data_IF_564815108845
#
_entry.id   IF_564815108845
#
_cell.length_a   1.000
_cell.length_b   1.000
_cell.length_c   1.000
_cell.angle_alpha   90.00
_cell.angle_beta   90.00
_cell.angle_gamma   90.00
#
_symmetry.space_group_name_H-M   'P 1'
#
loop_
_entity.id
_entity.type
_entity.pdbx_description
1 polymer ?
#
# COMPACT_ATOMS: atom_id res chain seq x y z
N UNK A 1 -0.01 15.96 -4.20
CA UNK A 1 -0.95 14.85 -4.83
C UNK A 1 -2.16 14.51 -3.99
N UNK A 2 -1.99 14.48 -2.74
CA UNK A 2 -2.69 14.63 -1.62
C UNK A 2 -4.30 14.15 -1.97
N UNK A 3 -4.58 15.03 -2.71
CA UNK A 3 -6.14 14.88 -3.19
C UNK A 3 -6.63 13.73 -4.25
N UNK A 4 -5.40 13.10 -4.83
CA UNK A 4 -5.36 11.77 -5.30
C UNK A 4 -5.35 10.99 -4.72
N UNK A 5 -6.38 9.86 -4.10
CA UNK A 5 -6.61 8.45 -3.73
C UNK A 5 -5.58 7.27 -4.33
N UNK A 6 -5.62 7.26 -5.63
CA UNK A 6 -5.06 6.32 -6.34
C UNK A 6 -3.63 6.98 -5.94
N UNK A 7 -3.08 7.89 -6.33
CA UNK A 7 -1.70 8.33 -6.11
C UNK A 7 -1.28 7.89 -4.24
N UNK A 8 -1.82 8.27 -3.89
CA UNK A 8 -1.55 8.25 -2.37
C UNK A 8 -1.69 6.35 -2.00
N UNK A 9 -2.59 5.31 -2.49
CA UNK A 9 -2.38 4.36 -2.47
C UNK A 9 -1.13 3.84 -2.80
N UNK A 10 -0.84 4.13 -3.89
CA UNK A 10 0.48 3.60 -4.64
C UNK A 10 1.91 4.29 -3.43
N UNK A 11 1.78 5.51 -3.48
CA UNK A 11 2.62 5.94 -2.17
C UNK A 11 3.17 5.16 -1.56
N UNK A 12 1.94 4.66 -0.04
CA UNK A 12 1.58 4.04 0.41
C UNK A 12 1.88 2.23 0.67
N UNK A 13 1.62 1.79 -0.91
CA UNK A 13 2.18 0.64 -1.22
C UNK A 13 3.92 0.43 -1.21
N UNK A 14 4.71 1.62 -2.10
CA UNK A 14 5.88 2.39 -1.82
C UNK A 14 6.47 2.14 -0.53
N UNK A 15 6.09 2.94 0.64
CA UNK A 15 6.23 2.82 1.84
C UNK A 15 6.39 1.90 2.34
N UNK A 16 5.53 0.98 2.36
CA UNK A 16 5.35 -0.81 2.79
C UNK A 16 6.75 -1.59 2.01
N UNK A 17 6.81 -1.02 0.63
CA UNK A 17 7.88 -1.93 0.27
C UNK A 17 9.57 -1.52 0.53
N UNK A 18 9.51 -0.02 1.41
CA UNK A 18 10.98 0.24 1.70
C UNK A 18 10.55 -0.09 3.12
N UNK A 19 10.09 -0.51 3.92
CA UNK A 19 9.66 -0.99 5.39
C UNK A 19 9.69 0.82 6.63
N UNK A 20 9.16 1.26 5.54
CA UNK A 20 8.86 2.88 6.22
C UNK A 20 7.41 2.42 6.57
N UNK A 21 7.02 3.04 7.92
CA UNK A 21 5.95 2.83 8.55
C UNK A 21 4.97 3.62 7.76
N UNK A 22 3.58 3.76 7.97
CA UNK A 22 2.75 4.75 8.12
C UNK A 22 1.80 4.74 9.20
N UNK A 23 1.70 5.67 10.28
CA UNK A 23 1.24 6.24 11.49
C UNK A 23 -0.44 6.48 10.97
N UNK A 24 -1.31 6.08 11.13
CA UNK A 24 -2.86 6.72 11.05
C UNK A 24 -3.01 8.09 11.61
N UNK A 25 -3.75 8.84 11.05
CA UNK A 25 -4.17 10.26 10.80
C UNK A 25 -4.60 10.96 12.86
N UNK A 26 -3.53 11.50 13.50
CA UNK A 26 -3.82 11.83 14.91
C UNK A 26 -4.08 13.38 15.14
N UNK A 27 -5.35 13.96 15.85
CA UNK A 27 -5.41 15.23 15.69
C UNK A 27 -4.55 16.13 16.67
N UNK A 28 -3.81 15.68 17.31
CA UNK A 28 -2.80 16.35 18.13
C UNK A 28 -1.14 15.83 17.57
N UNK A 29 -0.94 14.65 16.46
CA UNK A 29 0.05 14.73 15.86
C UNK A 29 0.18 15.19 14.41
N UNK A 30 -1.01 14.72 13.82
CA UNK A 30 -0.43 14.82 12.49
C UNK A 30 -0.95 16.46 11.81
N UNK A 31 0.39 16.52 10.73
CA UNK A 31 -0.05 18.05 10.12
C UNK A 31 -0.84 18.11 9.15
N UNK A 32 -0.68 19.35 8.47
CA UNK A 32 -1.71 19.51 7.30
C UNK A 32 -1.41 18.51 6.44
N UNK A 33 -0.26 18.17 5.97
CA UNK A 33 0.83 17.43 4.88
C UNK A 33 0.75 15.82 5.69
N UNK A 34 1.06 15.30 4.73
CA UNK A 34 2.52 14.19 5.36
C UNK A 34 3.60 14.33 5.72
N UNK A 35 4.31 14.14 6.94
CA UNK A 35 5.32 14.17 7.44
C UNK A 35 5.93 12.82 7.41
N UNK A 36 7.46 13.49 7.29
CA UNK A 36 8.22 12.50 7.55
C UNK A 36 9.01 12.17 9.32
N UNK A 37 9.07 11.48 9.93
CA UNK A 37 9.70 11.22 11.29
C UNK A 37 10.28 10.29 11.72
N UNK A 38 11.20 10.29 12.55
CA UNK A 38 12.08 9.14 12.89
C UNK A 38 11.03 9.02 14.35
N UNK A 39 11.00 8.04 14.98
CA UNK A 39 10.49 7.61 16.42
C UNK A 39 11.16 6.22 16.66
N UNK A 40 11.79 6.49 17.72
CA UNK A 40 12.17 5.08 18.23
C UNK A 40 13.55 4.72 17.52
N UNK A 41 14.34 5.41 16.42
CA UNK A 41 15.12 4.36 15.23
C UNK A 41 14.21 4.10 14.20
N UNK A 42 12.69 4.11 14.64
CA UNK A 42 12.39 3.92 12.66
C UNK A 42 12.22 4.98 12.09
N UNK A 43 12.10 4.81 10.98
CA UNK A 43 11.32 5.95 9.63
C UNK A 43 9.82 5.41 9.56
N UNK A 44 9.18 6.94 9.74
CA UNK A 44 7.67 6.70 9.63
C UNK A 44 7.12 7.94 9.03
N UNK A 45 6.45 7.70 8.24
CA UNK A 45 5.33 8.55 8.03
C UNK A 45 3.96 9.05 8.63
N UNK A 46 3.62 10.34 9.49
CA UNK A 46 2.33 9.93 9.82
C UNK A 46 1.73 10.63 9.05
N UNK A 47 0.08 10.40 8.82
CA UNK A 47 -0.64 10.58 7.88
C UNK A 47 -1.25 11.90 7.97
N UNK A 48 -1.04 13.03 6.71
CA UNK A 48 -1.98 14.01 6.91
C UNK A 48 -3.17 14.42 6.96
N UNK A 49 -3.64 15.19 7.93
CA UNK A 49 -4.66 15.47 7.92
C UNK A 49 -5.81 15.85 6.99
N UNK A 50 -4.85 16.90 5.77
CA UNK A 50 -5.76 17.20 4.76
C UNK A 50 -6.22 15.75 3.44
N UNK A 51 -5.20 14.50 3.77
CA UNK A 51 -5.82 13.69 2.86
C UNK A 51 -6.77 13.25 3.18
N UNK A 52 -7.67 13.43 4.64
CA UNK A 52 -8.71 13.11 5.16
C UNK A 52 -9.42 13.01 4.12
N UNK A 53 -10.43 12.09 3.65
CA UNK A 53 -11.58 12.44 2.25
C UNK A 53 -12.70 12.89 3.73
N UNK A 54 -13.61 14.09 3.02
CA UNK A 54 -14.49 14.86 3.66
C UNK A 54 -14.11 15.63 4.51
N UNK A 55 -13.00 15.88 5.40
CA UNK A 55 -12.78 16.49 6.09
C UNK A 55 -12.59 18.31 5.44
N UNK A 56 -11.97 18.57 4.46
CA UNK A 56 -11.72 19.35 3.66
C UNK A 56 -10.67 20.44 4.30
N UNK A 57 -9.77 20.94 3.69
CA UNK A 57 -8.61 22.19 3.96
C UNK A 57 -8.61 23.44 4.95
N UNK A 58 -9.70 23.65 4.45
CA UNK A 58 -10.44 24.47 5.52
C UNK A 58 -11.11 24.13 6.73
N UNK A 59 -11.78 23.29 7.15
CA UNK A 59 -11.97 22.65 8.48
C UNK A 59 -10.07 22.06 9.20
N UNK A 60 -9.66 21.64 8.08
CA UNK A 60 -8.28 21.19 8.62
C UNK A 60 -7.28 21.93 9.31
N UNK A 61 -7.05 23.61 8.28
CA UNK A 61 -6.15 24.47 8.88
C UNK A 61 -7.05 24.96 10.02
N UNK A 62 -8.26 24.78 10.39
CA UNK A 62 -8.82 26.13 11.74
C UNK A 62 -8.48 25.07 12.76
N UNK A 63 -8.20 23.57 12.49
CA UNK A 63 -7.97 22.46 13.44
C UNK A 63 -6.83 22.76 14.21
N UNK A 64 -5.67 23.00 12.94
CA UNK A 64 -4.60 22.77 13.48
C UNK A 64 -3.82 24.21 14.04
N UNK A 65 -4.98 25.62 13.39
CA UNK A 65 -4.94 27.24 14.08
C UNK A 65 -5.62 26.79 15.45
N UNK A 66 -6.42 25.81 16.12
CA UNK A 66 -7.49 25.69 16.99
C UNK A 66 -6.43 25.23 18.28
N UNK A 67 -5.60 23.90 17.99
CA UNK A 67 -4.67 23.29 18.70
C UNK A 67 -3.05 24.22 19.01
N UNK A 68 -2.84 25.44 18.52
CA UNK A 68 -1.38 25.92 17.49
C UNK A 68 -0.42 26.08 18.78
N UNK A 69 -1.13 26.30 20.08
CA UNK A 69 -0.84 26.91 21.59
C UNK A 69 -0.63 25.64 22.27
N UNK A 70 -1.31 24.77 22.53
CA UNK A 70 -1.74 24.01 23.07
C UNK A 70 -2.64 22.29 22.52
N UNK A 71 -1.84 21.17 22.64
CA UNK A 71 -2.43 19.73 21.96
C UNK A 71 -4.24 20.22 23.16
N UNK A 72 -5.25 19.55 21.89
CA UNK A 72 -6.39 19.29 22.88
C UNK A 72 -6.35 18.05 23.74
N UNK A 73 -6.56 18.52 25.28
CA UNK A 73 -6.43 17.60 26.26
C UNK A 73 -7.18 15.87 26.24
N UNK A 74 -8.86 16.49 25.87
CA UNK A 74 -10.18 15.76 25.32
C UNK A 74 -10.62 16.10 24.24
N UNK A 75 -11.57 15.24 24.11
CA UNK A 75 -12.89 15.34 23.06
C UNK A 75 -13.38 16.63 23.51
N UNK A 76 -13.18 16.67 25.16
CA UNK A 76 -14.55 18.14 25.26
C UNK A 76 -13.46 19.12 25.05
N UNK A 77 -12.59 19.39 25.20
CA UNK A 77 -11.82 20.49 24.79
C UNK A 77 -11.88 20.74 23.31
N UNK A 78 -11.87 19.14 22.24
CA UNK A 78 -11.89 19.42 20.62
C UNK A 78 -12.83 20.72 20.77
N UNK A 79 -14.42 19.71 20.92
CA UNK A 79 -15.27 20.28 20.45
C UNK A 79 -15.67 22.06 20.99
N UNK A 80 -15.00 22.06 22.04
CA UNK A 80 -14.59 23.87 22.46
C UNK A 80 -13.99 24.65 21.94
N UNK A 81 -12.97 24.32 21.37
CA UNK A 81 -11.41 24.97 20.86
C UNK A 81 -12.30 24.76 19.31
N UNK A 82 -12.79 24.48 18.70
CA UNK A 82 -13.13 24.20 16.70
C UNK A 82 -13.87 25.09 16.49
N UNK A 83 -13.97 25.93 15.53
CA UNK A 83 -14.73 26.50 14.70
C UNK A 83 -16.00 25.97 13.91
N UNK A 84 -17.14 25.83 14.46
CA UNK A 84 -17.87 25.01 13.76
C UNK A 84 -18.80 25.38 12.28
N UNK A 85 -18.43 26.48 12.37
CA UNK A 85 -18.57 27.26 10.65
C UNK A 85 -17.87 26.43 9.35
N UNK A 86 -16.88 26.43 10.08
CA UNK A 86 -15.39 25.33 9.53
C UNK A 86 -15.88 23.56 9.45
N UNK A 87 -16.08 23.50 10.97
CA UNK A 87 -16.12 22.06 10.98
C UNK A 87 -17.37 21.40 11.50
N UNK A 88 -18.14 21.14 10.34
CA UNK A 88 -19.19 20.23 10.25
C UNK A 88 -19.74 19.13 11.19
N UNK A 89 -20.84 18.71 11.13
CA UNK A 89 -20.63 16.77 11.32
C UNK A 89 -20.15 15.94 10.38
N UNK A 90 -20.32 16.50 9.18
CA UNK A 90 -19.13 16.01 8.14
C UNK A 90 -18.29 15.47 8.02
N UNK A 91 -17.23 16.41 8.75
CA UNK A 91 -16.25 16.89 9.49
C UNK A 91 -15.43 15.92 10.58
N UNK A 92 -16.07 15.83 11.18
CA UNK A 92 -16.03 14.94 12.30
C UNK A 92 -16.18 13.48 12.44
N UNK A 93 -17.04 13.23 11.83
CA UNK A 93 -17.33 12.26 11.33
C UNK A 93 -16.26 11.12 10.05
N UNK A 94 -15.96 12.26 9.56
CA UNK A 94 -14.71 11.84 9.12
C UNK A 94 -13.49 11.39 9.71
N UNK A 95 -13.08 12.30 10.44
CA UNK A 95 -12.19 12.52 11.27
C UNK A 95 -12.29 10.91 12.32
N UNK A 96 -13.35 10.68 13.20
CA UNK A 96 -13.87 9.80 13.26
C UNK A 96 -13.33 8.39 12.90
N UNK A 97 -13.78 8.05 11.38
CA UNK A 97 -13.78 7.26 10.69
C UNK A 97 -12.27 6.96 10.02
N UNK A 98 -11.70 7.98 10.23
CA UNK A 98 -10.11 8.07 9.93
C UNK A 98 -9.32 7.77 11.19
N UNK A 99 -9.89 7.56 11.96
CA UNK A 99 -8.95 6.96 13.06
C UNK A 99 -8.35 8.53 13.89
N UNK A 100 -8.68 9.83 13.41
CA UNK A 100 -7.74 10.66 13.78
C UNK A 100 -8.32 11.38 15.54
N UNK A 101 -9.32 10.86 16.21
CA UNK A 101 -9.92 10.85 17.27
C UNK A 101 -9.45 9.78 18.18
N UNK A 102 -8.91 8.86 17.53
CA UNK A 102 -8.95 7.58 19.05
C UNK A 102 -8.27 7.28 20.03
N UNK A 103 -6.75 8.80 19.86
CA UNK A 103 -6.47 9.31 21.23
C UNK A 103 -7.17 9.61 22.18
N UNK A 104 -8.40 10.45 22.17
CA UNK A 104 -9.44 10.98 23.01
C UNK A 104 -9.72 9.52 24.70
N UNK A 105 -9.79 8.16 23.94
CA UNK A 105 -9.89 7.17 24.71
C UNK A 105 -11.55 6.79 24.47
N UNK A 106 -12.29 7.08 23.76
CA UNK A 106 -13.46 6.86 23.07
C UNK A 106 -13.46 5.82 21.73
N UNK A 107 -14.10 4.94 22.17
CA UNK A 107 -14.63 3.91 20.75
C UNK A 107 -15.16 4.88 19.70
N UNK A 108 -14.51 4.29 18.31
CA UNK A 108 -14.96 5.29 16.94
C UNK A 108 -16.65 4.78 17.15
N UNK A 109 -16.90 3.07 18.03
CA UNK A 109 -18.52 3.04 17.42
C UNK A 109 -19.59 4.31 19.03
N UNK A 110 -18.44 4.50 19.78
CA UNK A 110 -18.92 5.32 21.03
C UNK A 110 -19.47 6.88 20.10
N UNK A 111 -18.30 7.06 19.40
CA UNK A 111 -18.47 8.73 19.10
C UNK A 111 -19.25 8.55 17.72
N UNK A 112 -19.59 8.10 17.28
CA UNK A 112 -20.39 8.16 15.60
C UNK A 112 -22.10 7.50 16.19
N UNK A 113 -22.08 6.93 17.31
CA UNK A 113 -23.35 6.63 17.80
C UNK A 113 -24.07 7.69 18.61
N UNK A 114 -23.24 8.36 19.12
CA UNK A 114 -23.79 9.70 19.89
C UNK A 114 -22.76 10.71 19.53
N UNK A 115 -23.16 11.27 18.21
CA UNK A 115 -22.57 12.20 17.21
C UNK A 115 -23.50 13.22 17.51
N UNK A 116 -24.93 13.09 17.23
CA UNK A 116 -25.36 14.17 17.41
C UNK A 116 -25.08 14.94 18.88
N UNK A 117 -25.01 14.50 19.91
CA UNK A 117 -24.47 14.46 20.96
C UNK A 117 -23.08 15.86 21.29
N UNK A 118 -22.44 15.10 20.84
CA UNK A 118 -20.87 15.98 20.24
C UNK A 118 -21.38 17.05 19.63
N UNK A 119 -21.99 17.24 18.54
CA UNK A 119 -22.55 18.53 17.90
C UNK A 119 -23.44 19.60 18.81
N UNK A 120 -24.09 18.88 19.34
CA UNK A 120 -24.78 20.05 20.13
C UNK A 120 -23.82 20.82 21.10
N UNK A 121 -23.02 20.09 21.88
CA UNK A 121 -22.28 20.48 22.61
C UNK A 121 -21.32 21.00 22.58
N UNK A 122 -20.50 21.18 20.93
CA UNK A 122 -19.78 21.85 19.93
C UNK A 122 -20.53 23.10 20.29
N UNK A 123 -22.49 23.22 19.62
CA UNK A 123 -22.75 24.19 19.59
C UNK A 123 -22.63 24.83 20.81
N UNK A 124 -23.08 24.44 22.00
CA UNK A 124 -23.08 24.88 23.21
C UNK A 124 -21.93 25.29 23.37
N UNK A 125 -20.67 25.25 23.41
CA UNK A 125 -19.55 25.71 23.46
C UNK A 125 -19.38 27.47 22.62
N UNK A 126 -19.39 26.80 21.48
CA UNK A 126 -19.38 28.05 20.36
C UNK A 126 -20.33 29.51 21.10
N UNK A 127 -21.64 28.99 20.72
CA UNK A 127 -23.15 30.11 21.96
C UNK A 127 -22.00 30.68 22.82
N UNK A 128 -21.71 30.12 23.66
CA UNK A 128 -21.05 30.36 25.14
C UNK A 128 -19.62 31.53 24.79
N UNK A 129 -18.81 30.86 24.16
CA UNK A 129 -17.38 31.59 23.80
C UNK A 129 -17.95 33.08 22.99
N UNK A 130 -19.01 33.24 22.08
CA UNK A 130 -19.82 34.80 21.51
C UNK A 130 -20.37 35.50 22.93
N UNK A 131 -21.23 34.69 24.00
CA UNK A 131 -21.36 35.27 24.80
C UNK A 131 -20.61 36.20 25.62
N UNK A 132 -19.52 35.46 26.21
CA UNK A 132 -17.89 35.71 26.53
C UNK A 132 -17.32 37.44 26.16
N UNK A 133 -17.46 36.90 24.40
CA UNK A 133 -16.60 38.05 23.94
C UNK A 133 -17.59 39.40 23.72
N UNK A 134 -18.25 39.22 24.55
CA UNK A 134 -18.81 40.51 24.69
C UNK A 134 -19.25 40.99 26.16
N UNK A 135 -18.69 40.15 27.07
CA UNK A 135 -18.61 40.55 28.28
C UNK A 135 -17.18 41.01 28.77
N UNK A 136 -16.77 42.00 29.78
CA UNK A 136 -15.65 42.56 30.26
C UNK A 136 -14.70 41.29 31.10
N UNK A 137 -15.16 40.06 31.03
CA UNK A 137 -14.87 39.10 31.57
C UNK A 137 -13.84 37.84 30.80
N UNK A 138 -14.26 38.19 29.50
CA UNK A 138 -13.67 37.22 28.12
C UNK A 138 -12.92 36.18 28.01
N UNK A 139 -12.00 36.57 29.12
CA UNK A 139 -10.34 35.89 29.44
C UNK A 139 -10.54 34.47 30.10
N UNK A 140 -11.53 34.41 30.94
CA UNK A 140 -11.94 33.06 31.94
C UNK A 140 -12.48 31.79 30.90
N UNK A 141 -10.84 30.72 30.56
CA UNK A 141 -11.17 29.81 29.77
C UNK A 141 -12.19 28.01 30.46
N UNK A 142 -12.35 28.55 31.82
CA UNK A 142 -13.12 28.09 32.44
C UNK A 142 -14.52 27.81 32.25
N UNK A 143 -14.64 29.56 31.83
CA UNK A 143 -16.50 29.32 31.28
C UNK A 143 -16.53 29.13 29.94
N UNK A 144 -16.14 28.89 29.17
CA UNK A 144 -16.58 28.06 27.90
C UNK A 144 -15.87 26.54 27.46
N UNK A 145 -15.19 25.62 28.40
CA UNK A 145 -15.47 24.38 27.61
C UNK A 145 -16.87 23.94 28.18
N UNK A 146 -17.62 22.58 27.73
CA UNK A 146 -18.79 22.52 28.01
C UNK A 146 -18.14 20.87 27.58
N UNK A 147 -18.71 20.19 29.53
CA UNK A 147 -18.09 18.80 29.48
C UNK A 147 -19.02 18.13 28.67
N UNK A 148 -18.32 17.53 27.98
CA UNK A 148 -18.85 16.32 27.06
C UNK A 148 -18.24 14.20 27.83
N UNK A 149 -19.32 14.20 27.96
CA UNK A 149 -19.37 12.16 28.24
C UNK A 149 -20.09 11.55 27.71
N UNK A 150 -19.70 10.71 26.79
CA UNK A 150 -19.89 9.84 25.81
C UNK A 150 -20.33 8.80 26.94
N UNK A 151 -21.45 7.99 26.56
CA UNK A 151 -21.27 6.39 26.80
C UNK A 151 -20.81 5.75 26.40
N UNK A 152 -19.58 4.90 27.12
CA UNK A 152 -18.44 3.66 26.59
C UNK A 152 -19.46 2.75 25.83
N UNK A 153 -18.94 2.02 24.73
CA UNK A 153 -19.34 1.49 24.05
C UNK A 153 -18.18 0.75 23.45
N UNK A 154 -18.39 -0.94 23.30
CA UNK A 154 -17.13 -1.23 22.63
C UNK A 154 -17.09 -1.05 21.00
N UNK A 155 -16.41 -1.11 20.62
CA UNK A 155 -15.39 -0.83 19.46
C UNK A 155 -16.19 -1.82 18.14
N UNK A 156 -16.02 -1.18 17.12
CA UNK A 156 -16.44 -1.95 15.38
C UNK A 156 -15.90 -2.88 15.50
N UNK A 157 -16.58 -4.33 14.91
CA UNK A 157 -15.91 -5.22 14.47
C UNK A 157 -14.60 -5.03 13.48
N UNK A 158 -13.53 -5.42 13.53
CA UNK A 158 -12.20 -4.73 12.77
C UNK A 158 -12.66 -4.78 11.46
N UNK A 159 -13.31 -5.68 10.95
CA UNK A 159 -13.79 -5.46 9.61
C UNK A 159 -14.45 -3.83 8.88
N UNK A 160 -15.23 -3.35 9.61
CA UNK A 160 -16.26 -2.51 9.87
C UNK A 160 -15.47 -0.84 10.06
N UNK A 161 -14.17 -1.07 11.00
CA UNK A 161 -13.21 -0.23 11.08
C UNK A 161 -12.64 -0.03 10.08
N UNK A 162 -11.85 -1.13 9.12
CA UNK A 162 -11.13 -1.24 7.69
C UNK A 162 -12.00 -0.67 6.75
N UNK A 163 -13.06 -0.96 6.96
CA UNK A 163 -14.22 -0.21 5.99
C UNK A 163 -14.39 1.46 5.91
N UNK A 164 -14.66 1.67 7.13
CA UNK A 164 -14.40 3.25 7.70
C UNK A 164 -13.07 3.92 7.10
N UNK A 165 -11.89 3.06 7.41
CA UNK A 165 -10.58 3.39 7.12
C UNK A 165 -10.21 3.63 5.28
N UNK A 166 -10.77 2.97 4.69
CA UNK A 166 -11.06 2.76 3.63
C UNK A 166 -12.35 3.73 3.10
N UNK A 167 -13.31 4.06 3.40
CA UNK A 167 -14.12 5.31 3.23
C UNK A 167 -13.08 6.65 3.37
N UNK A 168 -12.69 6.93 4.33
CA UNK A 168 -12.42 8.30 4.84
C UNK A 168 -10.61 8.65 4.35
N UNK A 169 -10.11 7.40 4.39
CA UNK A 169 -8.51 7.51 3.87
C UNK A 169 -8.45 6.77 2.64
N UNK A 170 -9.46 5.76 2.05
CA UNK A 170 -8.94 5.11 0.85
C UNK A 170 -8.08 3.94 0.72
N UNK A 171 -7.46 3.74 1.72
CA UNK A 171 -6.75 2.36 2.05
C UNK A 171 -6.58 1.69 3.95
N UNK A 172 -6.45 0.39 3.84
CA UNK A 172 -6.56 0.03 4.83
C UNK A 172 -5.46 0.73 6.04
N UNK A 173 -5.52 1.16 7.39
CA UNK A 173 -4.17 1.73 7.87
C UNK A 173 -3.92 0.80 8.58
N UNK A 174 -4.84 0.01 9.92
CA UNK A 174 -4.91 -0.69 10.91
C UNK A 174 -4.95 -2.00 10.99
N UNK A 175 -4.69 -2.67 9.32
CA UNK A 175 -4.97 -3.81 9.65
C UNK A 175 -5.02 -4.42 8.02
N UNK A 176 -5.18 -5.61 7.66
CA UNK A 176 -5.36 -6.31 6.09
C UNK A 176 -6.41 -6.68 6.31
N UNK A 177 -7.93 -6.67 5.47
CA UNK A 177 -8.81 -7.47 5.38
C UNK A 177 -8.65 -8.99 5.27
N UNK A 178 -7.89 -9.88 5.13
CA UNK A 178 -7.92 -11.10 5.10
C UNK A 178 -6.97 -11.35 6.30
N UNK A 179 -6.53 -10.68 7.42
CA UNK A 179 -5.65 -10.87 8.48
C UNK A 179 -6.64 -11.88 9.32
N UNK A 180 -8.27 -11.81 9.77
CA UNK A 180 -8.70 -13.19 10.29
C UNK A 180 -9.05 -13.86 9.79
N UNK A 181 -8.34 -14.41 7.90
CA UNK A 181 -8.17 -15.43 7.02
C UNK A 181 -6.99 -16.12 7.68
N UNK A 182 -5.77 -16.00 8.14
CA UNK A 182 -4.48 -16.26 7.83
C UNK A 182 -4.53 -17.72 7.97
N UNK A 183 -4.79 -18.10 9.41
CA UNK A 183 -4.89 -19.39 9.82
C UNK A 183 -5.99 -20.07 8.86
N UNK A 184 -7.08 -20.07 8.01
CA UNK A 184 -7.27 -20.55 7.06
C UNK A 184 -7.02 -21.05 5.85
N UNK A 185 -6.03 -19.38 5.09
CA UNK A 185 -5.23 -19.56 4.31
C UNK A 185 -3.71 -20.36 4.32
N UNK A 186 -3.34 -20.73 5.52
CA UNK A 186 -1.91 -21.47 5.64
C UNK A 186 -2.34 -22.50 5.45
N UNK A 187 -3.74 -23.48 5.67
CA UNK A 187 -4.31 -24.85 4.63
C UNK A 187 -4.29 -24.77 3.39
N UNK A 188 -4.35 -23.63 2.94
CA UNK A 188 -4.21 -23.86 1.37
C UNK A 188 -3.30 -23.19 0.51
N UNK A 189 -3.17 -24.09 -0.68
CA UNK A 189 -1.95 -23.99 -1.72
C UNK A 189 -2.41 -22.52 -2.76
N UNK A 190 -2.44 -21.70 -2.41
CA UNK A 190 -2.84 -20.73 -3.06
C UNK A 190 -1.75 -19.74 -3.89
N UNK A 191 -1.48 -18.75 -4.85
CA UNK A 191 -0.55 -17.67 -5.20
C UNK A 191 -1.03 -16.88 -5.26
N UNK A 192 0.13 -15.85 -5.54
CA UNK A 192 0.18 -14.39 -4.50
C UNK A 192 0.67 -13.79 -5.85
N UNK A 193 -0.32 -12.34 -5.70
CA UNK A 193 -0.13 -11.52 -6.69
C UNK A 193 1.01 -10.82 -7.37
N UNK A 194 2.24 -11.20 -6.21
CA UNK A 194 3.63 -10.83 -6.66
C UNK A 194 4.40 -12.12 -7.10
N UNK A 195 3.59 -13.35 -7.35
CA UNK A 195 3.99 -14.37 -8.07
C UNK A 195 3.29 -14.36 -9.43
N UNK A 196 2.64 -13.60 -9.60
CA UNK A 196 2.16 -13.80 -10.94
C UNK A 196 3.12 -13.48 -12.45
N UNK A 197 4.32 -13.28 -11.93
CA UNK A 197 5.18 -13.12 -13.06
C UNK A 197 6.03 -14.11 -13.25
N UNK A 198 6.23 -15.04 -12.42
CA UNK A 198 7.14 -16.19 -12.14
C UNK A 198 6.06 -17.55 -12.53
N UNK A 199 4.87 -17.36 -13.42
CA UNK A 199 3.96 -18.25 -13.65
C UNK A 199 4.11 -18.35 -15.37
N UNK A 200 4.34 -19.84 -15.44
CA UNK A 200 4.75 -20.19 -16.74
C UNK A 200 3.03 -20.48 -17.58
N UNK A 201 3.54 -20.16 -18.99
CA UNK A 201 2.44 -20.16 -19.50
C UNK A 201 1.26 -21.56 -19.67
N UNK A 202 0.41 -21.65 -19.78
CA UNK A 202 -0.70 -22.70 -19.67
C UNK A 202 -0.91 -23.22 -17.77
N UNK A 203 -0.50 -22.66 -16.90
CA UNK A 203 -0.40 -22.68 -15.61
C UNK A 203 -1.42 -22.46 -15.54
N UNK A 204 -2.47 -23.55 -14.30
CA UNK A 204 -3.39 -23.05 -13.12
C UNK A 204 -2.73 -22.62 -12.00
N UNK A 205 -3.41 -21.15 -11.81
CA UNK A 205 -2.95 -20.59 -10.24
C UNK A 205 -4.57 -20.62 -9.53
N UNK A 206 -4.73 -20.42 -8.55
CA UNK A 206 -5.63 -20.04 -7.36
C UNK A 206 -4.95 -19.10 -6.50
N UNK A 207 -5.80 -18.16 -6.94
CA UNK A 207 -5.80 -16.59 -6.17
C UNK A 207 -6.88 -16.12 -5.13
N UNK A 208 -6.05 -16.25 -3.98
CA UNK A 208 -7.61 -15.80 -2.58
C UNK A 208 -7.67 -14.17 -2.38
N UNK A 209 -8.50 -13.99 -2.28
CA UNK A 209 -8.31 -12.24 -1.99
C UNK A 209 -10.18 -11.88 -1.58
N UNK A 210 -9.91 -11.04 -1.41
CA UNK A 210 -11.52 -10.02 -1.16
C UNK A 210 -11.64 -9.33 -2.12
N UNK A 211 -13.24 -9.07 -2.66
CA UNK A 211 -13.35 -8.42 -3.76
C UNK A 211 -13.78 -6.63 -3.15
N UNK A 212 -12.84 -5.66 -3.67
CA UNK A 212 -12.64 -4.18 -3.78
C UNK A 212 -13.45 -3.96 -4.48
N UNK A 213 -13.79 -3.98 -6.12
CA UNK A 213 -14.62 -3.47 -6.50
C UNK A 213 -15.41 -4.26 -7.92
N UNK A 214 -16.41 -4.34 -8.91
CA UNK A 214 -16.44 -5.16 -9.69
C UNK A 214 -17.06 -3.90 -10.36
N UNK A 215 -16.47 -3.36 -12.06
CA UNK A 215 -16.54 -2.70 -13.16
C UNK A 215 -17.54 -3.32 -13.80
N UNK A 216 -18.87 -3.24 -13.98
CA UNK A 216 -19.63 -3.94 -15.18
C UNK A 216 -19.10 -3.25 -16.71
N UNK A 217 -19.14 -3.80 -17.58
CA UNK A 217 -18.67 -3.44 -18.98
C UNK A 217 -19.58 -3.67 -20.02
N UNK A 218 -19.79 -3.58 -21.63
CA UNK A 218 -20.35 -4.08 -22.34
C UNK A 218 -19.39 -4.17 -23.52
N UNK A 219 -19.38 -5.88 -24.15
CA UNK A 219 -18.27 -5.88 -25.19
C UNK A 219 -18.71 -4.73 -26.68
N UNK A 220 -17.44 -4.82 -27.35
CA UNK A 220 -18.15 -4.39 -28.62
C UNK A 220 -18.61 -5.43 -29.29
N UNK A 221 -19.07 -6.20 -28.94
CA UNK A 221 -20.35 -7.62 -29.52
C UNK A 221 -21.51 -7.74 -28.58
N UNK A 222 -21.81 -6.78 -27.81
CA UNK A 222 -22.70 -6.58 -26.78
C UNK A 222 -22.94 -7.31 -25.94
N UNK A 223 -21.92 -8.00 -25.53
CA UNK A 223 -22.02 -8.81 -24.37
C UNK A 223 -21.22 -8.35 -22.82
N UNK A 224 -22.09 -8.35 -21.49
CA UNK A 224 -21.81 -7.94 -20.58
C UNK A 224 -21.06 -8.51 -20.10
N UNK A 225 -19.86 -7.86 -19.22
CA UNK A 225 -18.86 -8.63 -18.40
C UNK A 225 -18.20 -8.25 -17.37
N UNK A 226 -17.89 -8.28 -16.58
CA UNK A 226 -16.84 -7.46 -15.14
C UNK A 226 -16.10 -7.30 -15.12
N UNK A 227 -15.40 -6.64 -14.55
CA UNK A 227 -13.70 -6.83 -14.06
C UNK A 227 -14.22 -6.34 -12.94
N UNK A 228 -13.52 -7.40 -12.00
CA UNK A 228 -13.16 -7.60 -10.53
C UNK A 228 -11.92 -7.43 -10.34
N UNK A 229 -11.53 -6.24 -9.15
CA UNK A 229 -10.16 -5.46 -8.60
C UNK A 229 -10.43 -6.90 -6.99
N UNK A 230 -9.19 -7.79 -6.91
CA UNK A 230 -9.29 -8.95 -6.03
C UNK A 230 -8.23 -8.15 -5.33
N UNK A 231 -8.02 -8.07 -3.44
CA UNK A 231 -6.98 -7.38 -2.91
C UNK A 231 -6.56 -9.14 -2.23
N UNK A 232 -5.55 -9.10 -2.28
CA UNK A 232 -4.67 -10.34 -1.34
C UNK A 232 -3.61 -9.56 -0.64
N UNK A 233 -2.84 -10.49 0.12
CA UNK A 233 -1.93 -9.88 1.10
C UNK A 233 -0.62 -9.33 0.16
N UNK A 234 -0.21 -9.39 -0.78
CA UNK A 234 0.83 -8.81 -1.43
C UNK A 234 -0.30 -7.64 -2.20
N UNK A 235 -1.10 -7.63 -2.84
CA UNK A 235 -1.29 -6.18 -3.62
C UNK A 235 -2.86 -6.37 -4.66
N UNK A 236 -2.81 -6.07 -5.54
CA UNK A 236 -4.47 -6.15 -6.15
C UNK A 236 -4.49 -7.23 -7.69
N UNK A 237 -5.28 -8.26 -7.66
CA UNK A 237 -5.43 -8.68 -9.30
C UNK A 237 -6.41 -8.09 -9.57
N UNK A 238 -6.90 -7.94 -11.12
CA UNK A 238 -7.65 -7.72 -11.78
C UNK A 238 -7.91 -8.96 -12.50
N UNK A 239 -9.32 -9.47 -12.58
CA UNK A 239 -10.06 -10.36 -13.35
C UNK A 239 -11.13 -10.05 -14.16
N UNK A 240 -11.10 -10.63 -15.56
CA UNK A 240 -12.40 -10.42 -16.19
C UNK A 240 -13.23 -11.82 -15.74
N UNK A 241 -14.31 -11.06 -15.34
CA UNK A 241 -15.90 -12.28 -15.51
C UNK A 241 -16.43 -11.98 -16.49
N UNK A 242 -16.57 -13.00 -17.40
CA UNK A 242 -17.72 -13.10 -18.48
C UNK A 242 -18.56 -13.03 -17.51
N UNK A 243 -19.77 -12.83 -18.95
CA UNK A 243 -21.43 -12.56 -18.18
C UNK A 243 -21.89 -13.83 -16.85
N UNK A 244 -21.15 -15.27 -17.43
CA UNK A 244 -21.73 -16.33 -16.58
C UNK A 244 -21.02 -15.97 -15.20
N UNK A 245 -20.10 -15.93 -15.25
CA UNK A 245 -19.25 -16.48 -14.08
C UNK A 245 -19.40 -14.46 -13.20
N UNK A 246 -19.72 -13.51 -13.96
CA UNK A 246 -19.93 -12.69 -13.10
C UNK A 246 -21.69 -12.41 -12.71
N UNK A 247 -22.53 -13.65 -12.98
CA UNK A 247 -23.59 -13.78 -11.98
C UNK A 247 -23.50 -14.66 -11.47
N UNK A 248 -22.40 -15.53 -11.53
CA UNK A 248 -22.53 -17.14 -10.41
C UNK A 248 -21.83 -16.21 -8.79
N UNK A 249 -21.04 -14.88 -9.76
CA UNK A 249 -20.57 -14.57 -8.55
C UNK A 249 -21.23 -13.10 -7.37
N UNK A 250 -22.33 -13.01 -8.44
CA UNK A 250 -23.23 -12.20 -7.74
C UNK A 250 -24.62 -12.80 -7.40
N UNK A 251 -24.52 -13.83 -7.49
CA UNK A 251 -25.90 -14.68 -7.23
C UNK A 251 -25.34 -15.87 -5.86
N UNK A 252 -24.30 -16.22 -6.49
CA UNK A 252 -23.69 -17.57 -4.99
C UNK A 252 -22.83 -17.07 -4.31
N UNK A 253 -22.30 -15.68 -4.04
CA UNK A 253 -21.06 -15.76 -3.50
C UNK A 253 -21.09 -14.39 -2.24
N UNK A 254 -21.14 -14.38 -1.21
CA UNK A 254 -20.78 -13.53 -0.74
C UNK A 254 -19.30 -12.35 -0.68
N UNK A 255 -19.84 -10.63 -1.15
CA UNK A 255 -18.32 -10.19 -2.01
C UNK A 255 -17.53 -9.57 -0.75
N UNK A 256 -18.44 -9.89 0.42
CA UNK A 256 -17.93 -8.75 1.87
C UNK A 256 -16.48 -10.00 2.14
N UNK A 257 -16.60 -11.77 1.64
CA UNK A 257 -15.76 -12.24 2.39
C UNK A 257 -15.00 -12.78 1.41
N UNK A 258 -13.71 -13.35 1.64
CA UNK A 258 -12.51 -13.43 0.90
C UNK A 258 -12.94 -14.57 0.11
N UNK A 259 -13.01 -14.90 -1.39
CA UNK A 259 -13.12 -16.14 -2.23
C UNK A 259 -11.83 -16.35 -3.07
N UNK A 260 -11.95 -18.19 -3.65
CA UNK A 260 -10.82 -18.35 -4.40
C UNK A 260 -11.42 -18.17 -5.70
N UNK A 261 -10.04 -18.20 -6.38
CA UNK A 261 -10.47 -18.15 -7.93
C UNK A 261 -9.52 -18.53 -8.73
N UNK A 262 -10.04 -19.97 -8.88
CA UNK A 262 -9.30 -20.59 -9.58
C UNK A 262 -8.96 -20.32 -11.47
N UNK A 263 -8.04 -19.78 -12.15
CA UNK A 263 -7.75 -19.16 -13.14
C UNK A 263 -6.44 -20.34 -14.03
N UNK A 264 -6.73 -20.08 -15.28
CA UNK A 264 -5.76 -20.39 -16.13
C UNK A 264 -4.47 -18.95 -16.84
N UNK A 265 -3.62 -19.52 -16.50
CA UNK A 265 -2.20 -18.23 -17.20
C UNK A 265 -2.21 -18.64 -18.82
N UNK A 266 -2.42 -17.70 -19.55
CA UNK A 266 -1.78 -17.91 -20.56
C UNK A 266 -1.06 -16.33 -20.87
N UNK A 267 0.16 -16.31 -21.04
CA UNK A 267 1.28 -15.33 -21.52
C UNK A 267 0.96 -15.11 -22.96
N UNK A 268 1.22 -14.18 -23.81
CA UNK A 268 1.16 -13.45 -24.84
C UNK A 268 1.65 -12.53 -25.04
N UNK A 269 3.34 -12.98 -25.07
CA UNK A 269 4.45 -11.96 -24.80
C UNK A 269 4.82 -10.93 -23.74
N UNK A 270 4.97 -9.72 -23.53
CA UNK A 270 4.77 -9.13 -22.23
C UNK A 270 3.28 -9.10 -21.42
N UNK A 271 2.12 -9.87 -21.58
CA UNK A 271 0.63 -9.48 -21.54
C UNK A 271 0.29 -10.83 -20.87
N UNK A 272 0.55 -10.91 -19.52
CA UNK A 272 -0.47 -12.12 -19.03
C UNK A 272 -2.22 -11.82 -18.56
N UNK A 273 -2.75 -12.85 -19.55
CA UNK A 273 -3.96 -13.17 -19.39
C UNK A 273 -4.50 -14.12 -18.35
N UNK A 274 -5.63 -14.21 -17.65
CA UNK A 274 -5.78 -14.55 -16.35
C UNK A 274 -7.20 -14.78 -17.03
N UNK A 275 -7.33 -16.32 -17.28
CA UNK A 275 -9.25 -16.92 -17.38
C UNK A 275 -9.75 -17.73 -16.24
N UNK A 276 -10.54 -17.25 -15.82
CA UNK A 276 -11.24 -17.82 -14.64
C UNK A 276 -11.78 -18.94 -15.41
N UNK A 277 -11.43 -20.20 -14.37
CA UNK A 277 -12.07 -21.62 -14.70
C UNK A 277 -12.73 -21.49 -13.18
N UNK A 278 -12.82 -21.55 -12.36
CA UNK A 278 -13.46 -21.72 -11.33
C UNK A 278 -13.76 -20.71 -10.12
N UNK A 279 -14.81 -20.53 -9.85
CA UNK A 279 -14.60 -19.30 -8.45
C UNK A 279 -15.49 -20.35 -7.06
N UNK A 280 -14.52 -20.44 -5.93
CA UNK A 280 -15.29 -21.07 -4.64
C UNK A 280 -14.67 -20.43 -3.47
N UNK A 281 -15.49 -21.26 -2.32
CA UNK A 281 -15.44 -20.67 -1.53
C UNK A 281 -14.17 -20.84 -0.73
N UNK A 282 -13.55 -20.57 0.45
CA UNK A 282 -12.59 -21.10 1.40
C UNK A 282 -12.48 -21.89 2.04
N UNK A 283 -13.88 -23.18 2.29
CA UNK A 283 -14.13 -23.84 2.49
C UNK A 283 -13.64 -25.14 1.47
N UNK A 284 -13.98 -24.54 0.16
CA UNK A 284 -13.98 -25.53 -1.05
C UNK A 284 -12.38 -25.69 -1.60
N UNK A 285 -11.88 -24.58 -1.42
CA UNK A 285 -10.48 -24.16 -1.96
C UNK A 285 -9.60 -24.97 -1.27
N UNK A 286 -9.66 -25.44 -0.01
CA UNK A 286 -8.67 -26.69 0.90
C UNK A 286 -8.51 -27.08 0.36
N UNK A 287 -9.82 -28.47 -0.63
CA UNK A 287 -9.64 -29.46 -1.24
C UNK A 287 -9.04 -29.31 -2.94
N UNK A 288 -8.94 -29.07 -3.40
CA UNK A 288 -8.80 -28.32 -4.27
C UNK A 288 -7.04 -28.43 -5.22
N UNK A 289 -7.05 -29.27 -6.21
CA UNK A 289 -5.75 -29.60 -6.24
C UNK A 289 -5.28 -28.67 -7.41
N UNK A 290 -4.03 -27.61 -7.64
CA UNK A 290 -3.40 -26.56 -8.44
C UNK A 290 -2.57 -27.21 -9.21
N UNK A 291 -2.84 -27.17 -10.65
CA UNK A 291 -1.55 -27.38 -11.05
C UNK A 291 -0.56 -25.89 -11.60
N UNK A 292 0.02 -25.61 -10.66
CA UNK A 292 0.82 -24.72 -10.45
C UNK A 292 2.40 -24.77 -11.06
N UNK A 293 2.33 -24.36 -12.53
CA UNK A 293 3.83 -24.65 -12.90
C UNK A 293 4.78 -23.55 -12.89
N UNK A 294 5.67 -22.52 -11.92
CA UNK A 294 6.44 -21.86 -11.78
C UNK A 294 7.10 -21.57 -13.53
N UNK A 295 7.45 -20.67 -14.37
CA UNK A 295 8.40 -20.00 -15.05
C UNK A 295 10.03 -20.88 -14.63
N UNK A 296 10.69 -22.11 -14.53
CA UNK A 296 11.93 -21.78 -14.68
C UNK A 296 12.46 -21.05 -16.00
N UNK A 297 12.77 -19.71 -15.15
CA UNK A 297 13.83 -18.72 -15.34
C UNK A 297 15.12 -19.91 -15.49
N UNK A 298 15.56 -20.47 -16.62
CA UNK A 298 16.72 -21.03 -16.71
C UNK A 298 17.80 -19.32 -16.74
N UNK A 299 18.24 -19.31 -15.89
CA UNK A 299 19.48 -18.82 -15.67
C UNK A 299 20.36 -20.05 -15.98
N UNK A 300 20.73 -20.43 -17.05
CA UNK A 300 21.54 -21.49 -16.76
C UNK A 300 22.79 -21.50 -15.93
N UNK A 301 22.59 -22.55 -15.19
CA UNK A 301 23.93 -22.62 -14.50
C UNK A 301 25.46 -22.26 -15.19
N UNK A 302 26.00 -21.16 -15.36
CA UNK A 302 27.09 -21.14 -16.59
C UNK A 302 27.77 -22.69 -16.34
N UNK A 303 27.83 -23.37 -17.26
CA UNK A 303 29.48 -24.78 -17.78
C UNK A 303 30.14 -23.88 -17.22
N UNK A 304 31.06 -22.76 -16.91
CA UNK A 304 32.16 -22.09 -16.30
C UNK A 304 31.88 -20.91 -15.32
N UNK A 305 32.24 -20.25 -14.55
CA UNK A 305 31.67 -19.55 -13.69
C UNK A 305 32.01 -18.09 -14.37
N UNK A 306 31.18 -16.82 -14.26
CA UNK A 306 31.17 -15.93 -14.23
C UNK A 306 32.88 -15.45 -14.81
N UNK A 307 32.73 -14.33 -16.03
CA UNK A 307 34.43 -13.95 -16.12
C UNK A 307 33.78 -12.52 -15.08
N UNK A 308 34.26 -11.72 -13.97
CA UNK A 308 34.29 -10.33 -13.30
C UNK A 308 34.88 -9.86 -14.00
N UNK A 309 34.47 -8.87 -15.00
CA UNK A 309 35.36 -7.49 -15.08
C UNK A 309 35.05 -6.14 -13.98
N UNK A 310 36.11 -5.68 -13.22
CA UNK A 310 35.89 -4.55 -12.52
C UNK A 310 36.31 -2.98 -13.43
N UNK A 311 35.53 -2.60 -13.01
CA UNK A 311 35.57 -1.02 -13.90
C UNK A 311 35.73 -0.10 -12.37
N UNK A 312 36.90 1.01 -12.24
CA UNK A 312 36.51 1.71 -11.21
C UNK A 312 35.53 2.74 -11.44
N UNK A 313 34.95 3.50 -10.71
CA UNK A 313 34.12 4.38 -11.35
C UNK A 313 33.91 5.84 -12.27
N UNK A 314 33.27 6.03 -12.60
CA UNK A 314 33.21 7.10 -13.96
C UNK A 314 33.80 6.59 -15.74
N UNK A 315 32.93 5.03 -15.87
CA UNK A 315 33.08 5.00 -16.82
C UNK A 315 32.37 6.12 -17.77
N UNK A 316 33.20 6.95 -18.66
CA UNK A 316 32.50 7.59 -19.85
C UNK A 316 31.70 7.24 -20.83
N UNK A 317 30.59 7.75 -21.65
CA UNK A 317 30.07 7.37 -22.51
C UNK A 317 31.01 6.24 -23.26
N UNK A 318 32.10 6.62 -23.45
CA UNK A 318 32.99 6.43 -24.53
C UNK A 318 33.34 5.05 -24.13
N UNK A 319 33.77 4.71 -22.63
CA UNK A 319 34.30 3.66 -22.33
C UNK A 319 33.48 2.52 -21.85
N UNK A 320 31.74 3.02 -21.69
CA UNK A 320 30.89 1.56 -22.30
C UNK A 320 30.66 1.55 -23.80
N UNK A 321 30.61 2.28 -24.82
CA UNK A 321 30.79 1.78 -26.00
C UNK A 321 32.17 0.93 -26.57
N UNK A 322 33.20 1.26 -25.64
CA UNK A 322 34.16 -0.09 -26.27
C UNK A 322 33.98 -0.72 -25.60
N UNK A 323 33.77 -0.73 -24.36
CA UNK A 323 33.10 -2.37 -23.81
C UNK A 323 32.18 -3.49 -24.08
N UNK A 324 31.57 -2.33 -24.55
CA UNK A 324 29.95 -3.38 -25.56
C UNK A 324 30.61 -3.52 -27.12
N UNK A 325 31.44 -2.92 -27.41
CA UNK A 325 32.36 -3.13 -28.98
C UNK A 325 33.18 -4.41 -28.36
N UNK A 326 33.91 -4.44 -27.12
CA UNK A 326 35.16 -5.69 -26.71
C UNK A 326 34.07 -6.58 -26.54
N UNK A 327 33.04 -6.90 -26.26
CA UNK A 327 32.08 -7.37 -25.74
C UNK A 327 31.52 -8.19 -27.18
N UNK A 328 31.33 -7.30 -28.22
CA UNK A 328 30.76 -7.76 -28.97
C UNK A 328 31.92 -8.93 -29.76
N UNK A 329 33.20 -8.13 -29.92
CA UNK A 329 34.12 -8.64 -30.87
C UNK A 329 34.85 -10.16 -30.14
N UNK A 330 34.92 -10.23 -28.87
CA UNK A 330 34.96 -12.10 -27.98
C UNK A 330 33.85 -12.46 -27.25
N UNK A 331 32.61 -13.13 -28.23
CA UNK A 331 32.09 -14.12 -27.98
C UNK A 331 32.49 -15.35 -27.33
N UNK A 332 31.85 -15.45 -26.52
CA UNK A 332 32.04 -17.41 -25.56
C UNK A 332 31.35 -17.69 -24.68
N UNK A 333 31.50 -18.48 -23.81
CA UNK A 333 31.00 -19.04 -23.28
C UNK A 333 30.39 -19.02 -21.70
N UNK A 334 31.53 -18.53 -20.89
CA UNK A 334 31.55 -17.84 -20.25
C UNK A 334 30.43 -16.56 -19.42
N UNK A 335 29.59 -16.76 -18.94
CA UNK A 335 28.97 -14.82 -18.64
C UNK A 335 29.65 -13.93 -17.94
N UNK A 336 29.21 -13.09 -18.61
CA UNK A 336 29.87 -11.40 -18.37
C UNK A 336 29.03 -11.11 -17.09
N UNK A 337 30.28 -10.69 -16.10
CA UNK A 337 29.65 -9.58 -14.94
C UNK A 337 30.05 -8.58 -14.77
N UNK A 338 29.85 -7.47 -14.73
CA UNK A 338 30.28 -6.25 -14.84
C UNK A 338 30.63 -5.41 -12.96
N UNK A 339 31.39 -5.43 -12.97
CA UNK A 339 31.61 -4.67 -11.21
C UNK A 339 32.01 -3.01 -11.30
N UNK A 340 31.52 -2.24 -10.71
CA UNK A 340 31.65 -1.08 -11.00
C UNK A 340 31.81 -0.50 -9.45
N UNK A 341 33.00 -0.38 -9.21
CA UNK A 341 34.16 -0.50 -8.35
C UNK A 341 33.81 1.39 -7.45
N UNK A 342 33.28 1.13 -6.30
CA UNK A 342 33.04 2.70 -6.38
C UNK A 342 33.61 2.80 -4.36
N UNK A 343 33.99 3.92 -3.89
CA UNK A 343 33.95 4.30 -2.61
C UNK A 343 32.94 4.13 -1.42
N UNK A 344 32.00 3.85 -1.65
CA UNK A 344 30.55 3.81 -1.47
C UNK A 344 30.41 2.76 -1.11
N UNK A 345 29.71 1.97 -2.30
CA UNK A 345 29.19 0.71 -2.54
C UNK A 345 29.42 0.69 -4.02
N UNK A 346 29.86 -0.93 -4.26
CA UNK A 346 30.24 -1.60 -5.65
C UNK A 346 28.72 -2.10 -6.13
N UNK A 347 28.80 -1.49 -7.13
CA UNK A 347 27.39 -1.92 -8.16
C UNK A 347 27.98 -3.38 -9.16
N UNK A 348 27.14 -4.01 -8.84
CA UNK A 348 27.00 -4.74 -9.41
C UNK A 348 26.07 -5.34 -10.82
N UNK A 349 26.54 -5.68 -11.75
CA UNK A 349 25.59 -5.56 -12.71
C UNK A 349 25.51 -7.34 -13.89
N UNK A 350 24.53 -7.84 -13.62
CA UNK A 350 24.24 -9.04 -14.39
C UNK A 350 24.12 -8.78 -15.79
N UNK A 351 25.05 -9.33 -16.87
CA UNK A 351 25.11 -8.85 -18.31
C UNK A 351 24.80 -10.21 -18.69
N UNK A 352 24.04 -10.19 -19.90
CA UNK A 352 23.08 -11.16 -20.64
C UNK A 352 24.57 -11.55 -21.86
N UNK A 353 25.45 -10.81 -21.61
CA UNK A 353 26.73 -11.44 -22.73
C UNK A 353 27.21 -12.19 -22.26
N UNK A 354 27.99 -13.10 -23.19
CA UNK A 354 28.83 -14.58 -23.20
C UNK A 354 30.22 -13.94 -23.47
N UNK A 355 31.65 -14.20 -22.98
CA UNK A 355 32.39 -13.28 -23.42
C UNK A 355 33.88 -14.60 -23.57
N UNK A 356 34.39 -14.74 -24.21
CA UNK A 356 35.71 -15.60 -24.29
C UNK A 356 36.35 -14.96 -23.19
N UNK A 357 37.79 -15.28 -22.53
CA UNK A 357 38.91 -14.92 -21.91
C UNK A 357 39.52 -14.04 -21.97
N UNK A 358 39.58 -13.81 -23.82
CA UNK A 358 40.62 -13.18 -24.87
C UNK A 358 40.20 -11.46 -24.45
N UNK A 359 38.85 -11.38 -23.92
CA UNK A 359 38.50 -10.34 -23.93
C UNK A 359 39.33 -9.57 -22.66
N UNK A 360 39.86 -9.98 -21.86
CA UNK A 360 40.63 -9.36 -20.79
C UNK A 360 42.00 -8.86 -21.51
N UNK A 361 42.82 -9.21 -22.37
CA UNK A 361 43.95 -8.45 -22.90
C UNK A 361 43.48 -7.27 -23.31
N UNK A 362 42.47 -7.00 -24.00
CA UNK A 362 41.82 -5.87 -24.47
C UNK A 362 41.12 -4.95 -23.58
N UNK A 363 40.62 -5.60 -22.22
CA UNK A 363 39.52 -5.27 -21.68
C UNK A 363 40.58 -4.40 -21.04
N UNK A 364 41.71 -4.66 -19.92
CA UNK A 364 43.00 -3.83 -19.70
C UNK A 364 43.24 -2.57 -20.45
N UNK A 365 43.32 -2.22 -21.29
CA UNK A 365 43.30 -1.27 -22.34
C UNK A 365 42.37 -0.05 -21.85
N UNK A 366 41.13 -0.49 -21.69
CA UNK A 366 39.93 0.53 -21.39
C UNK A 366 39.73 0.66 -19.70
N UNK A 367 40.78 0.72 -19.04
CA UNK A 367 40.51 0.38 -17.78
C UNK A 367 40.19 -0.61 -16.63
N UNK A 368 39.35 -1.99 -17.59
CA UNK A 368 38.78 -3.20 -16.71
C UNK A 368 39.75 -4.33 -16.59
N UNK A 369 39.56 -4.60 -15.53
CA UNK A 369 40.26 -5.69 -14.88
C UNK A 369 39.32 -6.81 -14.53
N UNK A 370 40.24 -8.33 -14.21
CA UNK A 370 39.56 -9.31 -13.87
C UNK A 370 39.47 -9.38 -12.07
N UNK A 371 38.75 -9.62 -12.09
CA UNK A 371 38.35 -9.80 -10.59
C UNK A 371 37.98 -11.44 -10.12
N UNK A 372 38.49 -11.77 -8.86
CA UNK A 372 37.93 -13.39 -8.63
C UNK A 372 36.80 -13.05 -8.01
N UNK A 373 35.65 -14.22 -8.24
CA UNK A 373 34.37 -14.22 -7.16
C UNK A 373 35.17 -14.39 -5.55
N UNK A 374 34.07 -13.25 -5.09
CA UNK A 374 34.17 -13.39 -3.36
C UNK A 374 33.80 -15.19 -3.01
N UNK A 375 34.58 -15.32 -2.46
CA UNK A 375 34.51 -16.95 -1.71
C UNK A 375 33.83 -16.29 -0.43
N UNK A 376 32.55 -17.06 -0.06
CA UNK A 376 31.43 -17.00 0.89
C UNK A 376 32.30 -18.12 1.73
N UNK A 377 33.01 -17.61 2.62
CA UNK A 377 33.29 -19.50 3.67
C UNK A 377 32.20 -18.96 4.53
N UNK A 378 31.17 -19.81 4.38
CA UNK A 378 30.04 -20.23 5.37
C UNK A 378 30.48 -20.58 6.29
N UNK A 379 29.76 -19.55 7.07
CA UNK A 379 29.79 -19.60 8.63
C UNK A 379 28.76 -19.45 9.31
#
# INVERSE_FOLDING_TARGET
ERNNTDKVVKYVDELKRMGIKLLPPDINRSGQEFEAHNIDGDEVVIFGLAAIKGAGDIAIHSIIEARAEEPFADLSDFVSRIDQTKVNKKVIESLIKAGALDGFGYSRKAMLSQIEEIIETAKKAGDAKKQAVGSLWGDDVEMTQVKLELQPMEEFEPMEILEMEKESLGFYVSGHPLDKYRDTLEGIKYTLSSEIDDLADGSQALFIGKIESITEKISKKGNKFGIANIMDLHGNIELMLFENRLKELEEDFDTTKPIAFKVKITKDGDFTRMNILKIESLKDAKKEKVKVKKEQKHTPEPDQPPLILALNLMPDSKTVEELMCLVERYPGKRPLELHIKSKLADVVIESRYKVSERILEEAKAIGAYMEEPLSIEAS
#
